data_IF_388696993075
#
_entry.id   IF_388696993075
#
_cell.length_a   1.000
_cell.length_b   1.000
_cell.length_c   1.000
_cell.angle_alpha   90.00
_cell.angle_beta   90.00
_cell.angle_gamma   90.00
#
_symmetry.space_group_name_H-M   'P 1'
#
loop_
_entity.id
_entity.type
_entity.pdbx_description
1 polymer ?
#
# COMPACT_ATOMS: atom_id res chain seq x y z
N UNK A 1 14.40 -0.21 -10.54
CA UNK A 1 15.25 0.89 -11.10
C UNK A 1 15.52 0.69 -12.86
N UNK A 2 15.95 -0.57 -13.05
CA UNK A 2 16.00 -0.60 -14.70
C UNK A 2 15.20 -0.33 -15.81
N UNK A 3 14.00 -0.22 -15.36
CA UNK A 3 12.65 -0.01 -16.01
C UNK A 3 12.91 1.70 -16.50
N UNK A 4 13.10 2.29 -15.61
CA UNK A 4 13.19 3.85 -15.62
C UNK A 4 13.98 4.03 -17.28
N UNK A 5 15.24 3.55 -16.64
CA UNK A 5 16.57 3.84 -17.22
C UNK A 5 16.20 3.23 -18.97
N UNK A 6 15.86 2.20 -19.35
CA UNK A 6 15.26 1.54 -20.61
C UNK A 6 13.87 2.17 -20.99
N UNK A 7 13.54 2.96 -19.81
CA UNK A 7 12.48 3.52 -20.70
C UNK A 7 12.83 4.90 -21.01
N UNK A 8 13.81 5.93 -20.62
CA UNK A 8 14.92 6.79 -20.93
C UNK A 8 15.25 6.57 -22.49
N UNK A 9 15.62 5.48 -22.33
CA UNK A 9 16.57 4.84 -23.72
C UNK A 9 15.27 4.62 -25.24
N UNK A 10 14.53 4.10 -24.69
CA UNK A 10 13.22 4.08 -25.37
C UNK A 10 12.36 5.25 -25.86
N UNK A 11 12.15 6.19 -25.34
CA UNK A 11 11.75 7.64 -25.41
C UNK A 11 13.20 8.36 -26.27
N UNK A 12 13.68 8.67 -25.83
CA UNK A 12 14.88 9.16 -27.10
C UNK A 12 14.97 8.67 -28.36
N UNK A 13 14.85 7.42 -28.14
CA UNK A 13 14.73 6.22 -29.61
C UNK A 13 13.56 6.58 -30.29
N UNK A 14 12.49 6.96 -29.64
CA UNK A 14 11.23 6.99 -30.37
C UNK A 14 11.34 8.75 -30.50
N UNK A 15 12.29 9.46 -30.21
CA UNK A 15 11.82 11.31 -30.69
C UNK A 15 12.30 11.23 -31.83
N UNK A 16 13.25 10.44 -32.35
CA UNK A 16 14.06 10.56 -33.75
C UNK A 16 12.94 9.75 -34.82
N UNK A 17 11.78 9.38 -34.37
CA UNK A 17 10.88 8.31 -34.93
C UNK A 17 9.34 9.14 -35.25
N UNK A 18 8.62 9.35 -35.74
CA UNK A 18 6.74 8.94 -36.10
C UNK A 18 6.36 8.41 -35.06
N UNK A 19 6.62 6.80 -35.39
CA UNK A 19 6.04 5.97 -34.28
C UNK A 19 6.64 4.58 -34.51
N UNK A 20 6.66 3.64 -33.28
CA UNK A 20 6.84 2.52 -33.28
C UNK A 20 6.30 1.42 -33.15
N UNK A 21 6.14 0.41 -33.18
CA UNK A 21 5.55 -0.87 -32.71
C UNK A 21 6.58 -1.94 -32.30
N UNK A 22 6.02 -2.74 -31.10
CA UNK A 22 6.85 -3.25 -30.72
C UNK A 22 8.06 -4.78 -31.03
N UNK A 23 7.77 -4.60 -32.47
CA UNK A 23 8.66 -5.92 -33.10
C UNK A 23 9.54 -4.95 -33.88
N UNK A 24 9.17 -3.65 -34.31
CA UNK A 24 10.24 -2.73 -34.64
C UNK A 24 11.08 -2.50 -33.54
N UNK A 25 10.97 -2.01 -32.24
CA UNK A 25 11.77 -1.87 -31.11
C UNK A 25 12.41 -2.90 -30.85
N UNK A 26 12.12 -4.00 -31.07
CA UNK A 26 12.93 -5.39 -30.80
C UNK A 26 13.70 -5.63 -31.83
N UNK A 27 13.94 -5.56 -33.27
CA UNK A 27 14.34 -5.45 -34.23
C UNK A 27 15.34 -4.37 -34.59
N UNK A 28 15.01 -3.34 -33.29
CA UNK A 28 16.65 -2.10 -33.91
C UNK A 28 17.65 -2.58 -32.44
N UNK A 29 16.60 -4.23 -31.85
CA UNK A 29 18.22 -4.51 -30.78
C UNK A 29 18.58 -3.86 -29.49
N UNK A 30 17.08 -2.68 -29.50
CA UNK A 30 17.09 -1.97 -28.19
C UNK A 30 16.66 -2.09 -27.09
N UNK A 31 15.80 -3.76 -26.89
CA UNK A 31 16.06 -4.42 -25.73
C UNK A 31 14.88 -5.64 -26.40
N UNK A 32 14.86 -6.62 -25.79
CA UNK A 32 14.28 -7.98 -25.65
C UNK A 32 12.84 -7.98 -25.83
N UNK A 33 11.73 -8.66 -26.40
CA UNK A 33 10.31 -8.06 -26.57
C UNK A 33 9.25 -8.34 -25.38
N UNK A 34 9.92 -8.86 -24.45
CA UNK A 34 9.12 -8.74 -22.84
C UNK A 34 9.98 -7.51 -22.27
N UNK A 35 10.83 -7.00 -22.31
CA UNK A 35 11.30 -5.70 -21.81
C UNK A 35 10.89 -4.98 -22.50
N UNK A 36 10.39 -4.76 -23.52
CA UNK A 36 9.94 -3.89 -24.50
C UNK A 36 8.56 -3.39 -24.36
N UNK A 37 7.58 -4.59 -24.03
CA UNK A 37 6.05 -5.21 -23.40
C UNK A 37 6.57 -3.77 -22.05
N UNK A 38 7.19 -3.91 -21.64
CA UNK A 38 6.71 -3.56 -19.73
C UNK A 38 7.15 -2.14 -19.91
N UNK A 39 8.66 -2.08 -20.57
CA UNK A 39 9.30 -0.62 -21.19
C UNK A 39 8.45 0.19 -21.28
N UNK A 40 6.88 -0.14 -22.93
CA UNK A 40 6.27 0.51 -23.18
C UNK A 40 5.14 0.50 -22.60
N UNK A 41 4.58 -0.38 -21.44
CA UNK A 41 3.55 -0.03 -20.63
C UNK A 41 4.13 0.91 -19.25
N UNK A 42 5.24 0.72 -18.53
CA UNK A 42 5.59 1.91 -18.41
C UNK A 42 5.55 3.48 -18.91
N UNK A 43 6.13 3.65 -20.08
CA UNK A 43 6.12 4.74 -20.46
C UNK A 43 4.54 5.62 -20.65
N UNK A 44 3.31 4.40 -21.09
CA UNK A 44 2.25 4.46 -20.93
C UNK A 44 1.91 5.22 -19.91
N UNK A 45 2.01 4.83 -18.76
CA UNK A 45 1.35 4.40 -17.60
C UNK A 45 1.77 5.78 -17.00
N UNK A 46 3.05 6.62 -17.38
CA UNK A 46 3.51 7.91 -16.70
C UNK A 46 3.32 9.07 -17.71
N UNK A 47 1.99 8.32 -18.76
CA UNK A 47 2.09 9.35 -19.81
C UNK A 47 3.12 9.95 -20.93
N UNK A 48 4.06 9.23 -21.07
CA UNK A 48 5.64 9.57 -22.09
C UNK A 48 5.39 9.10 -23.16
N UNK A 49 4.67 8.06 -23.26
CA UNK A 49 4.31 7.35 -24.19
C UNK A 49 2.73 7.52 -24.79
N UNK A 50 2.40 6.82 -25.86
CA UNK A 50 0.60 6.85 -26.15
C UNK A 50 0.61 5.90 -28.07
N UNK A 51 -0.28 5.11 -27.36
CA UNK A 51 -0.60 4.44 -29.09
C UNK A 51 -1.35 5.46 -29.47
N UNK A 52 -1.00 4.88 -31.04
CA UNK A 52 -1.87 5.91 -31.91
C UNK A 52 -2.66 5.15 -32.67
N UNK A 53 -2.82 4.25 -32.70
CA UNK A 53 -3.90 3.14 -33.27
C UNK A 53 -5.26 2.76 -32.08
N UNK A 54 -5.45 3.93 -31.83
CA UNK A 54 -6.60 3.74 -30.60
C UNK A 54 -8.42 3.12 -31.80
N UNK A 55 -8.37 1.91 -32.15
CA UNK A 55 -10.13 1.72 -32.58
C UNK A 55 -9.90 -0.04 -32.81
N UNK A 56 -11.13 -0.02 -32.72
CA UNK A 56 -11.99 -1.67 -32.63
C UNK A 56 -11.30 -2.69 -33.84
N UNK A 57 -10.84 -2.00 -35.14
CA UNK A 57 -10.38 -2.36 -36.34
C UNK A 57 -9.05 -2.24 -36.52
N UNK A 58 -8.08 -2.02 -35.67
CA UNK A 58 -6.69 -2.22 -35.51
C UNK A 58 -6.41 -3.54 -35.87
N UNK A 59 -6.65 -4.18 -36.82
CA UNK A 59 -6.22 -5.62 -37.32
C UNK A 59 -4.30 -5.40 -37.31
N UNK A 60 -3.66 -4.97 -36.81
CA UNK A 60 -2.41 -4.48 -36.70
C UNK A 60 -1.25 -4.46 -35.13
N UNK A 61 -0.48 -4.24 -35.53
CA UNK A 61 0.91 -4.15 -34.33
C UNK A 61 0.41 -2.77 -33.79
N UNK A 62 0.14 -2.71 -32.32
CA UNK A 62 0.10 -1.25 -31.60
C UNK A 62 1.16 -0.39 -31.88
N UNK A 63 1.05 0.69 -32.04
CA UNK A 63 2.14 1.59 -32.62
C UNK A 63 2.17 2.61 -31.47
N UNK A 64 3.30 3.19 -31.03
CA UNK A 64 3.43 3.98 -30.22
C UNK A 64 4.31 4.87 -30.29
N UNK A 65 4.37 5.93 -29.71
CA UNK A 65 5.17 7.61 -29.92
C UNK A 65 5.15 8.03 -28.39
N UNK A 66 6.19 8.94 -28.65
CA UNK A 66 6.94 9.48 -27.78
C UNK A 66 5.66 11.02 -27.67
N UNK A 67 4.87 11.37 -26.16
CA UNK A 67 4.42 12.32 -26.14
C UNK A 67 5.35 13.72 -25.91
N UNK A 68 6.77 13.69 -25.15
CA UNK A 68 7.75 14.79 -24.84
C UNK A 68 7.23 15.19 -23.40
N UNK A 69 6.34 14.31 -22.87
CA UNK A 69 6.32 14.60 -21.20
C UNK A 69 7.14 13.71 -21.21
N UNK A 70 8.16 14.47 -19.59
CA UNK A 70 9.08 13.73 -18.86
C UNK A 70 8.54 12.88 -18.26
N UNK A 71 9.69 11.16 -18.00
CA UNK A 71 9.60 10.83 -16.87
C UNK A 71 9.31 10.59 -15.56
N UNK A 72 8.30 10.47 -14.50
CA UNK A 72 9.02 11.51 -12.88
C UNK A 72 9.86 10.70 -13.03
N UNK A 73 10.84 11.31 -12.06
CA UNK A 73 12.08 11.02 -11.64
C UNK A 73 12.23 10.04 -10.97
N UNK A 74 12.80 8.46 -10.69
CA UNK A 74 12.62 7.50 -9.90
C UNK A 74 12.64 8.32 -8.25
N UNK A 75 11.74 7.60 -7.56
CA UNK A 75 11.64 7.68 -5.85
C UNK A 75 13.26 7.04 -5.76
N UNK A 76 14.11 7.88 -4.89
CA UNK A 76 15.62 7.69 -4.68
C UNK A 76 15.28 7.03 -3.39
N UNK A 77 14.98 7.45 -2.71
CA UNK A 77 14.61 6.84 -1.12
C UNK A 77 13.13 5.98 -1.70
N UNK A 78 13.63 4.88 -0.82
CA UNK A 78 12.72 3.46 -0.59
C UNK A 78 11.63 4.47 0.56
N UNK A 79 10.72 5.11 -0.19
CA UNK A 79 9.50 5.36 1.01
C UNK A 79 9.34 4.18 2.05
N UNK A 80 10.55 3.69 3.13
CA UNK A 80 10.39 2.79 3.75
C UNK A 80 8.68 3.74 4.52
N UNK A 81 7.95 2.51 4.20
CA UNK A 81 6.82 2.92 4.91
C UNK A 81 6.72 2.35 5.74
N UNK A 82 7.71 3.03 7.10
CA UNK A 82 7.84 2.80 8.35
C UNK A 82 6.30 3.10 9.40
N UNK A 83 5.80 2.05 9.79
CA UNK A 83 4.61 2.44 10.90
C UNK A 83 4.37 3.85 11.41
N UNK A 84 6.02 4.53 12.22
CA UNK A 84 5.56 5.35 12.76
C UNK A 84 5.54 6.62 11.74
N UNK A 85 5.58 6.51 10.44
CA UNK A 85 5.62 7.59 8.96
C UNK A 85 3.60 7.09 8.91
N UNK A 86 3.35 6.11 9.04
CA UNK A 86 2.09 5.95 8.83
C UNK A 86 0.86 6.32 10.14
N UNK A 87 1.69 6.39 11.20
CA UNK A 87 0.81 6.98 12.54
C UNK A 87 0.85 8.18 12.28
N UNK A 88 1.86 8.76 11.99
CA UNK A 88 1.79 10.10 11.68
C UNK A 88 1.52 10.79 10.51
N UNK A 89 0.88 10.63 9.88
CA UNK A 89 -0.04 10.20 8.27
C UNK A 89 -1.46 10.25 8.97
N UNK A 90 -2.07 9.44 9.84
CA UNK A 90 -3.18 9.47 10.61
C UNK A 90 -3.50 10.24 11.73
N UNK A 91 -2.24 11.39 12.16
CA UNK A 91 -2.44 12.42 13.14
C UNK A 91 -2.40 11.53 14.40
N UNK A 92 -1.90 10.15 14.57
CA UNK A 92 -1.47 9.45 15.83
C UNK A 92 0.02 9.78 16.63
N UNK A 93 -0.33 10.51 17.48
CA UNK A 93 0.85 11.21 18.28
C UNK A 93 2.03 9.79 18.48
N UNK A 94 2.80 9.97 18.53
CA UNK A 94 4.08 8.88 18.53
C UNK A 94 4.02 8.75 20.39
N UNK A 95 4.69 10.18 20.67
CA UNK A 95 4.33 10.06 22.15
C UNK A 95 2.68 10.24 22.95
N UNK A 96 2.94 9.38 23.64
CA UNK A 96 1.07 8.94 24.52
C UNK A 96 1.34 10.74 25.42
N UNK A 97 0.01 11.53 25.21
CA UNK A 97 -0.06 12.45 25.69
C UNK A 97 0.30 12.06 27.21
N UNK A 98 0.66 13.28 28.61
CA UNK A 98 0.89 12.82 29.95
C UNK A 98 -1.13 13.01 30.65
N UNK A 99 -1.61 12.17 30.67
CA UNK A 99 -2.46 11.93 30.95
C UNK A 99 -2.70 12.19 32.59
N UNK A 100 -3.25 13.41 33.65
CA UNK A 100 -3.66 12.84 35.16
C UNK A 100 -4.04 12.00 35.58
N UNK A 101 -2.63 11.19 36.91
CA UNK A 101 -3.19 10.16 37.29
C UNK A 101 -4.61 10.73 38.30
N UNK A 102 -6.23 9.75 37.66
CA UNK A 102 -7.28 9.99 37.99
C UNK A 102 -7.08 8.97 39.01
N UNK A 103 -7.76 9.09 40.25
CA UNK A 103 -7.67 7.97 41.30
C UNK A 103 -9.00 7.00 40.66
N UNK A 104 -8.53 6.10 40.52
CA UNK A 104 -9.67 5.18 39.93
C UNK A 104 -10.04 4.49 41.18
N UNK A 105 -11.44 4.65 41.16
CA UNK A 105 -11.96 3.86 42.79
C UNK A 105 -12.11 2.49 41.86
N UNK A 106 -11.31 1.59 42.86
CA UNK A 106 -11.71 0.24 42.30
C UNK A 106 -12.57 -0.59 43.33
N UNK A 107 -13.94 -0.68 42.93
CA UNK A 107 -15.00 -0.87 43.66
C UNK A 107 -15.05 -3.10 43.30
N UNK A 108 -14.79 -2.81 44.69
CA UNK A 108 -14.44 -4.29 45.06
C UNK A 108 -15.72 -4.86 44.87
N UNK A 109 -16.11 -5.53 44.08
CA UNK A 109 -17.40 -6.42 44.03
C UNK A 109 -17.16 -7.65 45.06
N UNK A 110 -17.13 -7.58 46.20
CA UNK A 110 -17.77 -8.38 47.40
C UNK A 110 -18.51 -10.13 46.74
N UNK A 111 -18.04 -10.98 46.41
CA UNK A 111 -18.23 -11.90 45.47
C UNK A 111 -18.99 -12.90 46.88
N UNK A 112 -20.32 -12.16 46.88
CA UNK A 112 -20.97 -12.93 48.21
C UNK A 112 -21.20 -14.30 47.38
N UNK A 113 -20.26 -15.36 47.68
CA UNK A 113 -20.72 -16.78 47.39
C UNK A 113 -21.66 -17.53 48.68
N UNK A 114 -22.59 -17.39 48.42
CA UNK A 114 -24.22 -18.19 49.76
C UNK A 114 -23.76 -19.36 49.22
N UNK A 115 -22.92 -20.08 50.41
CA UNK A 115 -22.83 -21.74 49.99
C UNK A 115 -23.97 -22.00 50.34
N UNK A 116 -24.73 -22.37 49.39
CA UNK A 116 -26.36 -23.43 50.47
C UNK A 116 -25.63 -24.54 50.69
N UNK A 117 -25.36 -25.46 51.50
CA UNK A 117 -25.01 -26.42 51.56
C UNK A 117 -25.52 -26.81 53.26
N UNK A 118 -26.80 -27.49 53.07
CA UNK A 118 -27.12 -27.89 54.16
C UNK A 118 -26.49 -29.05 55.37
N UNK A 119 -26.83 -29.06 56.35
CA UNK A 119 -26.28 -29.38 57.42
C UNK A 119 -26.52 -29.41 58.93
N UNK A 120 -27.62 -29.90 59.39
CA UNK A 120 -27.77 -30.42 60.46
C UNK A 120 -27.12 -29.96 61.72
N UNK A 121 -27.67 -29.74 62.56
CA UNK A 121 -27.83 -30.01 63.95
C UNK A 121 -27.47 -29.39 65.62
N UNK A 122 -28.90 -29.00 66.07
CA UNK A 122 -28.87 -28.64 67.45
C UNK A 122 -28.10 -28.18 68.60
N UNK A 123 -29.10 -27.42 68.87
CA UNK A 123 -28.67 -26.31 70.33
C UNK A 123 -29.19 -25.03 70.88
N UNK A 124 -30.09 -25.54 71.44
CA UNK A 124 -30.76 -24.95 72.76
C UNK A 124 -31.39 -22.87 72.33
N UNK A 125 -32.70 -23.31 72.64
CA UNK A 125 -33.53 -22.04 73.26
C UNK A 125 -33.59 -21.89 74.47
N UNK A 126 -32.44 -21.30 75.48
CA UNK A 126 -32.92 -20.60 76.93
C UNK A 126 -33.45 -19.39 76.51
N UNK A 127 -34.24 -19.08 77.23
CA UNK A 127 -35.24 -17.58 77.41
C UNK A 127 -35.76 -18.18 78.50
N UNK A 128 -35.09 -17.58 79.83
CA UNK A 128 -35.12 -17.07 81.01
C UNK A 128 -36.75 -15.78 81.41
N UNK A 129 -37.69 -16.62 82.04
CA UNK A 129 -38.40 -15.71 82.70
C UNK A 129 -38.22 -15.87 84.40
#
# INVERSE_FOLDING_TARGET
MKVHASALTLLHWLAQRESASVSEITASGLMNSREASDVVRYAMRNGAAERINKGASARGSARYRSTGVPLPEPRTTPAGASFDGLLSAWGIAQEPPELPAVRTRVYQIEDNSQDNRGGDRLGKLKLND
#
